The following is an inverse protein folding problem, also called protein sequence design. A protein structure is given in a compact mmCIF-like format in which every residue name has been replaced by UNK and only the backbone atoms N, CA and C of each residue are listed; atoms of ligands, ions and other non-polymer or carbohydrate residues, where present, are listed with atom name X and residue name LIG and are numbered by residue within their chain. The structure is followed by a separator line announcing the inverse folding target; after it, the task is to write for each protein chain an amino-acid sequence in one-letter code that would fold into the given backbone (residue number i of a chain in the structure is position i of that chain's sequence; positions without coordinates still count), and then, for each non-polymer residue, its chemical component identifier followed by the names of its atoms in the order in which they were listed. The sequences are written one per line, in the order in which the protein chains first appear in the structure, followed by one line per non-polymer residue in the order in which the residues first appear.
data_IF_639970948236
#
_entry.id   IF_639970948236
#
_cell.length_a   1.000
_cell.length_b   1.000
_cell.length_c   1.000
_cell.angle_alpha   90.00
_cell.angle_beta   90.00
_cell.angle_gamma   90.00
#
_symmetry.space_group_name_H-M   'P 1'
#
loop_
_entity.id
_entity.type
_entity.pdbx_description
1 polymer ?
#
# COMPACT_ATOMS: atom_id res chain seq x y z
N UNK A 1 32.50 -16.27 33.52
CA UNK A 1 32.69 -16.54 31.80
C UNK A 1 31.57 -18.38 31.84
N UNK A 2 31.21 -18.70 32.87
CA UNK A 2 29.97 -19.56 32.81
C UNK A 2 28.62 -19.84 32.97
N UNK A 3 28.39 -18.23 33.26
CA UNK A 3 26.85 -17.59 33.30
C UNK A 3 26.11 -17.21 31.94
N UNK A 4 27.34 -16.79 30.74
CA UNK A 4 26.79 -16.62 29.45
C UNK A 4 26.75 -17.81 28.55
N UNK A 5 27.25 -18.72 29.12
CA UNK A 5 26.53 -20.21 28.40
C UNK A 5 25.40 -20.50 28.05
N UNK A 6 25.21 -20.48 30.27
CA UNK A 6 23.73 -21.05 30.17
C UNK A 6 22.45 -20.11 29.79
N UNK A 7 23.03 -19.07 29.55
CA UNK A 7 21.90 -17.72 29.29
C UNK A 7 21.72 -18.51 27.89
N UNK A 8 22.83 -18.19 26.93
CA UNK A 8 22.19 -18.18 25.45
C UNK A 8 21.75 -19.67 25.00
N UNK A 9 22.06 -20.98 26.30
CA UNK A 9 21.11 -22.12 25.73
C UNK A 9 19.63 -22.15 25.92
N UNK A 10 19.40 -21.22 27.59
CA UNK A 10 18.34 -20.87 28.13
C UNK A 10 17.39 -20.34 26.54
N UNK A 11 17.80 -19.06 25.68
CA UNK A 11 17.38 -18.73 25.52
C UNK A 11 17.00 -19.11 23.92
N UNK A 12 17.93 -20.00 23.41
CA UNK A 12 17.59 -21.34 22.42
C UNK A 12 16.77 -22.21 22.61
N UNK A 13 16.51 -22.83 23.68
CA UNK A 13 15.24 -23.59 23.85
C UNK A 13 13.84 -23.44 23.75
N UNK A 14 13.79 -21.68 24.81
CA UNK A 14 12.34 -20.69 24.51
C UNK A 14 12.51 -20.57 23.26
N UNK A 15 12.91 -20.28 21.86
CA UNK A 15 12.82 -19.68 20.66
C UNK A 15 12.33 -21.11 20.35
N UNK A 16 12.80 -22.36 20.45
CA UNK A 16 12.36 -23.53 19.49
C UNK A 16 11.65 -24.20 20.17
N UNK A 17 10.88 -23.81 21.75
CA UNK A 17 9.49 -24.60 21.74
C UNK A 17 8.57 -23.55 21.46
N UNK A 18 8.97 -21.95 21.15
CA UNK A 18 7.66 -21.47 20.92
C UNK A 18 7.70 -21.56 19.44
N UNK A 19 8.72 -21.59 18.35
CA UNK A 19 8.34 -22.22 17.44
C UNK A 19 7.54 -23.57 16.94
N UNK A 20 7.60 -24.75 17.27
CA UNK A 20 6.97 -25.61 18.19
C UNK A 20 5.45 -25.84 17.79
N UNK A 21 5.69 -24.97 18.92
CA UNK A 21 3.75 -24.40 19.17
C UNK A 21 3.34 -23.51 18.26
N UNK A 22 3.90 -23.02 17.61
CA UNK A 22 3.25 -21.81 16.50
C UNK A 22 3.08 -23.24 15.22
N UNK A 23 4.13 -23.82 15.15
CA UNK A 23 3.57 -24.55 14.08
C UNK A 23 2.50 -25.84 14.20
N UNK A 24 2.48 -26.35 15.30
CA UNK A 24 0.77 -27.07 15.99
C UNK A 24 -0.27 -26.01 15.94
N UNK A 25 -0.06 -24.73 16.13
CA UNK A 25 -1.33 -23.93 16.20
C UNK A 25 -1.57 -23.60 14.88
N UNK A 26 -0.56 -23.56 13.81
CA UNK A 26 -0.76 -23.22 12.20
C UNK A 26 -1.27 -24.84 11.54
N UNK A 27 -0.72 -25.51 12.17
CA UNK A 27 -1.54 -26.89 11.72
C UNK A 27 -3.21 -27.06 11.63
N UNK A 28 -3.38 -26.74 13.15
CA UNK A 28 -5.00 -26.60 13.93
C UNK A 28 -5.82 -25.34 12.94
N UNK A 29 -4.91 -25.00 12.95
CA UNK A 29 -5.56 -23.70 12.62
C UNK A 29 -6.16 -24.07 10.72
N UNK A 30 -5.21 -24.67 9.83
CA UNK A 30 -5.27 -24.94 8.57
C UNK A 30 -6.60 -25.98 8.57
N UNK A 31 -6.63 -26.66 9.41
CA UNK A 31 -7.46 -28.03 9.40
C UNK A 31 -8.72 -27.47 10.05
N UNK A 32 -9.49 -26.10 10.14
CA UNK A 32 -10.35 -25.49 10.37
C UNK A 32 -10.88 -25.04 12.15
N UNK A 33 -9.68 -25.29 12.95
CA UNK A 33 -9.81 -24.58 14.90
C UNK A 33 -9.56 -23.13 14.45
N UNK A 34 -11.03 -22.83 14.77
CA UNK A 34 -10.96 -21.28 14.11
C UNK A 34 -10.45 -20.50 15.83
N UNK A 35 -10.52 -21.30 16.64
CA UNK A 35 -9.95 -20.63 18.30
C UNK A 35 -8.16 -20.70 18.09
N UNK A 36 -7.52 -21.66 17.17
CA UNK A 36 -6.19 -21.72 16.94
C UNK A 36 -5.80 -20.61 15.89
N UNK A 37 -6.36 -20.00 15.03
CA UNK A 37 -6.81 -19.19 13.84
C UNK A 37 -6.84 -17.88 14.91
N UNK A 38 -7.54 -17.66 15.91
CA UNK A 38 -7.70 -16.55 16.40
C UNK A 38 -6.28 -16.25 17.49
N UNK A 39 -5.61 -16.93 18.04
CA UNK A 39 -4.90 -17.40 18.31
C UNK A 39 -3.55 -16.66 18.12
N UNK A 40 -3.36 -17.50 16.88
CA UNK A 40 -2.58 -17.25 15.70
C UNK A 40 -2.06 -15.45 15.34
N UNK A 41 -3.49 -15.27 15.00
CA UNK A 41 -3.99 -13.84 14.39
C UNK A 41 -3.43 -12.83 16.06
N UNK A 42 -4.16 -13.24 17.10
CA UNK A 42 -3.46 -12.01 18.27
C UNK A 42 -2.21 -12.57 18.69
N UNK A 43 -1.59 -13.91 18.29
CA UNK A 43 0.43 -12.95 18.63
C UNK A 43 0.98 -12.99 17.57
N UNK A 44 0.13 -12.13 16.29
CA UNK A 44 0.99 -11.50 15.32
C UNK A 44 0.38 -10.52 15.01
N UNK A 45 -0.18 -10.11 16.07
CA UNK A 45 -1.57 -8.43 15.45
C UNK A 45 -0.27 -7.51 15.29
N UNK A 46 0.86 -7.63 16.56
CA UNK A 46 2.07 -6.81 16.56
C UNK A 46 2.97 -6.31 14.90
N UNK A 47 3.40 -7.87 14.50
CA UNK A 47 3.05 -7.66 13.17
C UNK A 47 2.57 -6.95 12.39
N UNK A 48 1.58 -7.35 12.08
CA UNK A 48 0.75 -6.48 11.19
C UNK A 48 0.89 -4.44 11.17
N UNK A 49 0.60 -4.42 12.78
CA UNK A 49 0.98 -2.98 13.24
C UNK A 49 2.02 -2.54 12.56
N UNK A 50 3.38 -3.53 12.68
CA UNK A 50 4.27 -2.61 12.11
C UNK A 50 4.50 -2.12 11.24
N UNK A 51 3.72 -3.64 10.16
CA UNK A 51 4.01 -2.91 8.80
C UNK A 51 3.24 -2.28 8.12
N UNK A 52 1.69 -1.94 8.85
CA UNK A 52 1.10 -0.82 8.36
C UNK A 52 1.85 0.37 8.54
N UNK A 53 2.14 0.30 9.58
CA UNK A 53 3.67 1.71 9.68
C UNK A 53 4.24 2.39 8.70
N UNK A 54 3.82 1.44 7.93
CA UNK A 54 5.13 1.85 6.73
C UNK A 54 4.66 2.13 5.39
N UNK A 55 2.98 1.89 5.93
CA UNK A 55 2.39 2.67 4.46
C UNK A 55 1.42 3.17 4.88
N UNK A 56 1.18 4.07 5.75
CA UNK A 56 0.46 5.49 6.41
C UNK A 56 0.86 6.69 5.53
N UNK A 57 0.24 7.78 5.44
CA UNK A 57 0.11 9.05 4.38
C UNK A 57 0.12 8.29 3.22
N UNK A 58 -0.75 7.48 2.63
CA UNK A 58 -0.87 7.51 1.41
C UNK A 58 -2.43 7.60 1.06
N UNK A 59 -3.16 8.32 1.99
CA UNK A 59 -4.65 8.87 1.94
C UNK A 59 -5.98 8.13 2.26
N UNK A 60 -4.93 6.89 3.07
CA UNK A 60 -5.78 5.68 3.35
C UNK A 60 -5.69 5.76 4.94
N UNK A 61 -7.41 5.23 5.87
CA UNK A 61 -7.27 5.49 7.40
C UNK A 61 -6.09 4.23 7.90
N UNK A 62 -5.66 4.13 9.28
CA UNK A 62 -4.80 3.06 9.94
C UNK A 62 -5.78 1.92 9.76
N UNK A 63 -6.69 2.03 10.28
CA UNK A 63 -7.70 1.15 10.55
C UNK A 63 -8.44 0.08 9.24
N UNK A 64 -8.88 0.78 8.18
CA UNK A 64 -8.32 -0.12 6.88
C UNK A 64 -7.38 -0.58 6.46
N UNK A 65 -6.48 -0.19 6.36
CA UNK A 65 -4.92 -0.86 5.96
C UNK A 65 -4.35 -1.74 7.20
N UNK A 66 -4.94 -1.72 8.67
CA UNK A 66 -4.87 -2.73 9.57
C UNK A 66 -5.28 -3.63 9.33
N UNK A 67 -6.82 -3.77 8.57
CA UNK A 67 -7.67 -5.13 8.54
C UNK A 67 -7.01 -5.63 6.64
N UNK A 68 -7.28 -4.82 6.22
CA UNK A 68 -6.17 -5.91 4.92
C UNK A 68 -4.87 -6.07 5.22
N UNK A 69 -4.02 -5.97 6.37
CA UNK A 69 -2.84 -6.35 7.13
C UNK A 69 -3.34 -7.42 7.57
N UNK A 70 -4.55 -7.48 7.96
CA UNK A 70 -4.75 -9.06 8.89
C UNK A 70 -5.24 -10.23 7.91
N UNK A 71 -5.85 -9.61 6.60
CA UNK A 71 -6.41 -10.00 5.92
C UNK A 71 -5.03 -10.96 5.24
N UNK A 72 -4.08 -10.55 4.94
CA UNK A 72 -2.75 -10.70 4.61
C UNK A 72 -2.04 -12.31 5.54
N UNK A 73 -2.39 -11.31 6.78
CA UNK A 73 -1.82 -12.59 7.86
C UNK A 73 -2.84 -13.47 7.98
N UNK A 74 -3.99 -14.08 7.52
CA UNK A 74 -4.99 -15.12 7.66
C UNK A 74 -4.64 -15.67 6.26
N UNK A 75 -4.06 -15.48 5.13
CA UNK A 75 -3.86 -16.30 4.17
C UNK A 75 -2.45 -16.54 4.26
N UNK A 76 -1.38 -15.81 5.19
CA UNK A 76 -0.19 -16.57 5.51
C UNK A 76 -0.08 -17.74 6.31
N UNK A 77 -1.31 -17.84 6.98
CA UNK A 77 -1.22 -19.03 8.21
C UNK A 77 -2.04 -19.82 7.60
N UNK A 78 -2.96 -19.92 6.16
CA UNK A 78 -3.82 -20.93 5.72
C UNK A 78 -2.74 -21.71 4.68
N UNK A 79 -1.78 -20.87 3.84
CA UNK A 79 -0.62 -21.45 3.30
C UNK A 79 0.86 -21.38 3.21
N UNK A 80 0.91 -21.46 4.62
CA UNK A 80 2.07 -21.39 5.13
C UNK A 80 2.32 -22.89 5.14
N UNK A 81 3.50 -23.06 4.65
CA UNK A 81 4.16 -24.81 4.61
C UNK A 81 5.23 -24.52 5.19
N UNK A 82 5.43 -26.08 6.39
CA UNK A 82 6.83 -25.62 7.39
C UNK A 82 7.81 -26.23 6.64
N UNK A 83 7.62 -27.17 5.43
CA UNK A 83 8.53 -27.51 4.53
C UNK A 83 9.47 -26.30 3.82
N UNK A 84 9.41 -25.92 3.63
CA UNK A 84 10.16 -24.52 3.23
C UNK A 84 11.02 -24.24 4.33
N UNK A 85 11.38 -24.59 5.40
CA UNK A 85 12.19 -24.15 6.24
C UNK A 85 12.70 -22.63 6.53
N UNK A 86 11.50 -21.79 6.37
CA UNK A 86 11.29 -20.50 6.82
C UNK A 86 10.40 -20.43 7.61
N UNK A 87 11.24 -19.41 9.03
CA UNK A 87 10.59 -19.02 10.17
C UNK A 87 8.76 -18.44 8.93
N UNK A 88 7.54 -18.79 10.13
CA UNK A 88 6.14 -18.02 9.84
C UNK A 88 6.30 -16.65 9.60
N UNK A 89 7.20 -15.81 10.73
CA UNK A 89 7.08 -14.12 10.34
C UNK A 89 7.71 -14.03 9.27
N UNK A 90 8.80 -14.73 8.64
CA UNK A 90 9.45 -14.04 7.24
C UNK A 90 8.86 -14.50 5.96
N UNK A 91 7.82 -15.67 6.14
CA UNK A 91 6.88 -16.15 5.06
C UNK A 91 5.75 -15.02 5.56
N UNK A 92 5.12 -14.63 6.50
CA UNK A 92 3.87 -13.46 6.38
C UNK A 92 4.29 -12.15 6.48
N UNK A 93 5.45 -11.57 6.43
CA UNK A 93 5.77 -10.05 6.28
C UNK A 93 5.45 -10.14 4.73
N UNK A 94 5.90 -10.99 3.40
CA UNK A 94 5.77 -10.39 2.10
C UNK A 94 4.21 -10.36 2.16
N UNK A 95 3.29 -11.57 2.63
CA UNK A 95 1.94 -11.97 1.98
C UNK A 95 1.36 -10.16 2.70
N UNK A 96 1.40 -10.13 3.91
CA UNK A 96 1.01 -9.17 4.22
C UNK A 96 1.05 -7.33 3.61
N UNK A 97 2.39 -7.12 3.43
CA UNK A 97 2.83 -6.73 2.51
C UNK A 97 1.65 -6.30 0.66
N UNK A 98 1.90 -7.94 0.58
CA UNK A 98 1.20 -7.83 -0.95
C UNK A 98 -0.36 -7.61 -0.99
N UNK A 99 -0.89 -7.72 -0.11
CA UNK A 99 -2.35 -7.60 0.24
C UNK A 99 -3.00 -6.29 0.80
N UNK A 100 -1.97 -5.20 1.19
CA UNK A 100 -1.90 -3.97 1.51
C UNK A 100 -1.41 -3.11 -0.07
N UNK A 101 -0.54 -3.74 -0.73
CA UNK A 101 0.05 -2.96 -1.95
C UNK A 101 -0.83 -3.56 -2.67
N UNK A 102 -1.39 -4.18 -2.69
CA UNK A 102 -2.67 -4.93 -4.22
C UNK A 102 -3.47 -3.61 -3.89
N UNK A 103 -4.75 -3.97 -2.53
CA UNK A 103 -5.23 -3.07 -2.03
C UNK A 103 -5.53 -1.51 -2.42
N UNK A 104 -3.77 -0.62 -2.06
CA UNK A 104 -3.54 0.40 -2.24
C UNK A 104 -3.44 1.00 -4.09
N UNK A 105 -3.27 -0.01 -4.53
CA UNK A 105 -2.84 -0.17 -6.13
C UNK A 105 -4.75 -0.86 -6.43
N UNK A 106 -5.61 -1.43 -5.85
CA UNK A 106 -6.56 -1.71 -6.68
C UNK A 106 -7.82 -0.56 -6.51
N UNK A 107 -7.57 0.10 -4.95
CA UNK A 107 -8.79 0.75 -4.40
C UNK A 107 -8.33 2.14 -4.82
N UNK A 108 -9.05 2.95 -5.50
CA UNK A 108 -9.08 4.32 -5.75
C UNK A 108 -10.27 4.66 -6.13
N UNK A 109 -10.70 6.22 -6.23
CA UNK A 109 -11.88 7.07 -6.74
C UNK A 109 -12.08 6.74 -8.31
N UNK A 110 -10.85 6.68 -8.56
CA UNK A 110 -10.77 6.18 -10.31
C UNK A 110 -10.36 5.36 -10.76
N UNK A 111 -10.87 4.71 -11.30
CA UNK A 111 -10.90 2.99 -12.14
C UNK A 111 -9.64 3.46 -13.23
N UNK A 112 -7.95 3.50 -12.75
CA UNK A 112 -6.93 3.41 -14.12
C UNK A 112 -6.65 2.16 -14.08
N UNK A 113 -6.01 1.84 -15.36
CA UNK A 113 -5.88 0.63 -15.75
C UNK A 113 -4.67 0.34 -14.90
N UNK A 114 -3.98 -1.73 -15.39
CA UNK A 114 -3.22 -1.37 -14.28
C UNK A 114 -1.55 -1.23 -15.19
N UNK A 115 -1.84 -1.28 -16.30
CA UNK A 115 -0.59 -0.66 -17.20
C UNK A 115 0.17 0.70 -16.91
N UNK A 116 -0.97 1.83 -17.21
CA UNK A 116 -0.87 3.13 -16.76
C UNK A 116 -0.51 3.11 -15.41
N UNK A 117 -0.99 2.75 -14.07
CA UNK A 117 0.00 2.61 -13.46
C UNK A 117 1.20 2.78 -12.82
N UNK A 118 1.51 1.20 -13.67
CA UNK A 118 3.08 0.19 -13.25
C UNK A 118 3.76 1.68 -14.48
N UNK A 119 3.16 1.95 -15.62
CA UNK A 119 3.73 3.40 -16.40
C UNK A 119 4.05 4.37 -15.51
N UNK A 120 2.93 5.56 -14.64
CA UNK A 120 3.37 5.95 -13.85
C UNK A 120 4.70 5.97 -12.79
N UNK A 121 4.65 4.49 -12.12
CA UNK A 121 5.42 4.27 -11.02
C UNK A 121 6.91 4.16 -11.93
N UNK A 122 7.05 4.09 -12.97
CA UNK A 122 8.59 3.58 -13.48
C UNK A 122 9.07 5.68 -13.82
N UNK A 123 7.92 5.76 -14.60
CA UNK A 123 8.06 7.38 -14.66
C UNK A 123 8.76 8.15 -13.52
N UNK A 124 7.52 7.96 -12.17
CA UNK A 124 8.59 8.42 -10.94
C UNK A 124 9.44 8.45 -10.71
N UNK A 125 9.66 6.82 -10.64
CA UNK A 125 11.58 6.02 -10.70
C UNK A 125 12.76 7.00 -11.27
N UNK A 126 12.44 6.95 -12.45
CA UNK A 126 13.26 7.77 -13.55
C UNK A 126 12.98 9.10 -13.10
N UNK A 127 11.99 9.56 -13.35
CA UNK A 127 11.86 11.03 -12.84
C UNK A 127 13.29 11.56 -11.44
N UNK A 128 12.86 10.92 -10.56
CA UNK A 128 13.96 11.10 -9.31
C UNK A 128 14.97 11.14 -9.58
N UNK A 129 15.40 9.72 -10.13
CA UNK A 129 16.64 9.18 -10.85
C UNK A 129 17.50 10.51 -12.06
N UNK A 130 16.50 10.73 -12.98
CA UNK A 130 17.36 12.06 -13.54
C UNK A 130 17.59 13.51 -12.89
N UNK A 131 16.76 13.61 -12.33
CA UNK A 131 16.66 14.79 -11.03
C UNK A 131 17.77 14.83 -10.62
N UNK A 132 18.04 13.59 -9.86
CA UNK A 132 19.70 13.26 -9.18
C UNK A 132 20.99 13.61 -10.07
N UNK A 133 20.91 13.16 -10.87
CA UNK A 133 22.13 13.19 -12.43
C UNK A 133 22.17 14.42 -13.05
N UNK A 134 20.76 14.91 -13.22
CA UNK A 134 21.27 16.64 -13.70
C UNK A 134 20.89 17.51 -12.83
N UNK A 135 20.52 17.47 -11.24
CA UNK A 135 20.64 18.30 -10.42
C UNK A 135 19.59 19.44 -11.04
N UNK A 136 18.23 19.11 -11.43
CA UNK A 136 17.28 20.14 -12.13
C UNK A 136 16.29 19.25 -12.40
N UNK A 137 15.03 19.49 -12.31
CA UNK A 137 13.84 18.78 -12.91
C UNK A 137 13.82 18.41 -14.17
N UNK A 138 14.11 16.83 -14.57
CA UNK A 138 13.68 16.46 -15.80
C UNK A 138 12.49 16.64 -16.83
N UNK A 139 12.38 17.11 -18.02
CA UNK A 139 11.94 17.19 -18.86
C UNK A 139 11.36 15.52 -19.55
N UNK A 140 10.06 15.83 -19.86
CA UNK A 140 8.92 15.27 -20.53
C UNK A 140 9.48 13.87 -21.55
N UNK A 141 10.38 14.72 -22.27
CA UNK A 141 11.21 14.33 -23.44
C UNK A 141 12.28 13.33 -22.99
N UNK A 142 13.26 13.91 -21.96
CA UNK A 142 14.24 13.16 -20.89
C UNK A 142 13.61 11.83 -20.50
N UNK A 143 12.78 12.00 -19.71
CA UNK A 143 11.84 11.11 -19.08
C UNK A 143 11.36 9.72 -20.14
N UNK A 144 10.96 10.18 -21.20
CA UNK A 144 10.57 9.23 -22.35
C UNK A 144 11.59 8.66 -23.17
N UNK A 145 12.87 9.55 -23.39
CA UNK A 145 13.82 8.54 -23.84
C UNK A 145 14.24 7.81 -23.03
N UNK A 146 14.90 7.83 -21.36
CA UNK A 146 15.17 6.68 -20.69
C UNK A 146 14.27 5.53 -20.82
N UNK A 147 12.87 5.53 -20.67
CA UNK A 147 11.73 4.92 -20.55
C UNK A 147 11.26 4.02 -21.87
N UNK A 148 12.15 4.65 -23.24
CA UNK A 148 11.83 4.21 -24.54
C UNK A 148 10.44 4.28 -24.89
N UNK A 149 9.63 5.43 -24.55
CA UNK A 149 8.15 5.31 -24.63
C UNK A 149 7.74 6.96 -25.62
N UNK A 150 6.80 7.09 -25.64
CA UNK A 150 6.01 8.27 -26.38
C UNK A 150 5.93 9.41 -25.35
N UNK A 151 6.53 10.85 -25.31
CA UNK A 151 5.70 11.99 -24.49
C UNK A 151 4.84 11.39 -23.57
N UNK A 152 3.42 11.63 -24.86
CA UNK A 152 2.15 11.91 -24.68
C UNK A 152 1.50 10.42 -23.97
N UNK A 153 2.15 9.08 -23.74
CA UNK A 153 2.21 8.13 -22.58
C UNK A 153 2.88 8.31 -21.31
N UNK A 154 3.48 9.39 -21.26
CA UNK A 154 4.02 9.61 -19.58
C UNK A 154 2.98 10.71 -19.27
N UNK A 155 2.70 11.81 -19.85
CA UNK A 155 1.59 12.92 -19.58
C UNK A 155 0.24 12.01 -19.51
N UNK A 156 -0.42 11.06 -20.16
CA UNK A 156 -1.17 10.39 -19.63
C UNK A 156 -1.38 9.48 -18.46
N UNK A 157 -0.13 8.94 -18.39
CA UNK A 157 -0.10 8.27 -17.05
C UNK A 157 0.20 8.96 -16.11
N UNK A 158 0.78 9.99 -16.30
CA UNK A 158 1.22 11.80 -14.88
C UNK A 158 -0.38 11.69 -14.22
N UNK A 159 -0.84 12.03 -15.29
CA UNK A 159 -2.40 12.53 -15.18
C UNK A 159 -3.49 11.65 -14.43
N UNK A 160 -3.67 10.47 -15.57
CA UNK A 160 -4.31 9.16 -14.69
C UNK A 160 -3.84 8.98 -13.40
N UNK A 161 -2.49 8.77 -12.50
CA UNK A 161 -2.21 8.56 -11.14
C UNK A 161 -2.40 9.55 -10.50
N UNK A 162 -3.14 10.87 -11.12
CA UNK A 162 -3.34 12.16 -10.18
C UNK A 162 -4.43 11.78 -9.25
N UNK A 163 -4.34 11.94 -7.67
CA UNK A 163 -5.29 12.04 -7.17
C UNK A 163 -6.68 12.83 -7.06
N UNK A 164 -7.69 12.69 -7.08
CA UNK A 164 -8.72 13.93 -7.09
C UNK A 164 -8.96 14.64 -5.95
N UNK A 165 -9.18 16.20 -6.55
CA UNK A 165 -9.13 16.93 -5.19
C UNK A 165 -10.62 16.88 -4.67
N UNK A 166 -10.62 17.49 -3.55
CA UNK A 166 -11.89 17.84 -2.83
C UNK A 166 -12.75 18.82 -3.32
N UNK A 167 -14.13 18.59 -3.54
CA UNK A 167 -14.41 20.53 -4.26
C UNK A 167 -14.78 21.37 -2.85
N UNK A 168 -14.42 20.57 -1.73
CA UNK A 168 -14.72 21.39 -0.69
C UNK A 168 -12.86 21.94 -0.32
N UNK A 169 -12.22 21.56 -1.17
CA UNK A 169 -10.66 21.75 -1.01
C UNK A 169 -10.56 23.71 -0.95
N UNK A 170 -10.13 24.32 0.14
CA UNK A 170 -9.92 25.92 0.26
C UNK A 170 -8.71 26.64 -0.91
N UNK A 171 -9.45 27.18 -1.98
CA UNK A 171 -8.53 27.40 -2.68
C UNK A 171 -8.08 28.84 -1.85
N UNK A 172 -8.30 29.69 -1.89
CA UNK A 172 -8.39 30.96 -0.92
C UNK A 172 -8.63 31.30 0.59
N UNK A 173 -7.63 31.41 1.42
CA UNK A 173 -7.96 32.02 2.78
C UNK A 173 -8.02 33.02 2.77
N UNK A 174 -9.20 33.72 2.80
CA UNK A 174 -9.75 34.99 3.01
C UNK A 174 -9.96 35.35 4.63
N UNK A 175 -9.74 35.83 5.17
CA UNK A 175 -10.26 35.82 6.87
C UNK A 175 -11.32 35.66 7.28
N UNK A 176 -12.34 36.09 6.28
CA UNK A 176 -13.95 36.20 6.72
C UNK A 176 -14.30 35.22 6.31
N UNK A 177 -14.23 34.63 5.06
CA UNK A 177 -14.95 33.86 3.88
C UNK A 177 -14.10 32.82 2.59
N UNK A 178 -13.81 31.62 3.41
CA UNK A 178 -13.01 31.05 2.71
C UNK A 178 -13.42 30.48 1.02
N UNK A 179 -12.64 30.65 0.21
CA UNK A 179 -13.10 30.11 -1.74
C UNK A 179 -12.88 28.59 -1.76
N UNK A 180 -13.79 28.24 -1.65
CA UNK A 180 -13.89 26.65 -1.73
C UNK A 180 -13.79 26.18 -3.26
N UNK A 181 -13.30 25.06 -3.53
CA UNK A 181 -13.44 25.17 -5.10
C UNK A 181 -14.48 24.31 -5.50
N UNK A 182 -15.90 24.58 -5.15
CA UNK A 182 -17.05 24.16 -5.53
C UNK A 182 -17.84 25.47 -6.21
N UNK A 183 -17.20 26.29 -5.46
CA UNK A 183 -17.37 28.07 -5.68
C UNK A 183 -16.74 28.33 -7.24
N UNK A 184 -15.93 27.87 -7.42
CA UNK A 184 -14.97 28.24 -8.74
C UNK A 184 -15.05 27.38 -9.73
N UNK A 185 -16.00 26.13 -9.74
CA UNK A 185 -16.82 25.53 -10.58
C UNK A 185 -18.39 26.14 -11.42
N UNK A 186 -17.65 26.60 -12.64
CA UNK A 186 -18.26 27.71 -13.09
C UNK A 186 -19.64 26.39 -14.28
N UNK A 187 -20.24 26.17 -13.67
CA UNK A 187 -21.39 25.64 -15.05
C UNK A 187 -21.77 25.85 -16.22
N UNK A 188 -21.55 25.73 -17.27
CA UNK A 188 -21.73 26.10 -18.72
C UNK A 188 -23.36 26.21 -18.76
N UNK A 189 -23.92 27.33 -18.84
CA UNK A 189 -25.39 27.71 -18.73
C UNK A 189 -26.04 27.60 -20.60
N UNK A 190 -24.87 27.23 -21.08
CA UNK A 190 -25.48 27.57 -22.76
C UNK A 190 -25.61 26.14 -23.09
N UNK A 191 -25.53 24.79 -22.50
CA UNK A 191 -26.17 23.85 -22.89
C UNK A 191 -27.89 23.79 -22.53
N UNK A 192 -28.44 24.21 -21.71
CA UNK A 192 -30.07 24.70 -21.61
C UNK A 192 -30.32 25.50 -23.02
N UNK A 193 -30.02 25.98 -23.57
CA UNK A 193 -29.88 26.72 -24.76
C UNK A 193 -30.34 26.33 -26.11
N UNK A 194 -29.28 25.60 -25.97
CA UNK A 194 -29.37 24.14 -27.36
C UNK A 194 -30.67 23.24 -27.08
N UNK A 195 -31.32 23.54 -26.14
CA UNK A 195 -32.31 22.11 -26.03
C UNK A 195 -33.89 23.01 -26.27
N UNK A 196 -34.05 24.36 -26.37
CA UNK A 196 -35.12 25.24 -26.94
C UNK A 196 -35.17 24.96 -27.96
N UNK A 197 -33.99 25.16 -28.75
CA UNK A 197 -34.40 25.84 -30.51
C UNK A 197 -34.31 24.30 -31.23
N UNK A 198 -34.78 23.11 -31.05
CA UNK A 198 -35.38 22.33 -31.75
C UNK A 198 -37.10 21.76 -31.48
#
# INVERSE_FOLDING_TARGET
MMDTFEAKGRNNEKKENRYNDTLRLIQYAQNGDAKAKEDLVNSNIALVKSIVKRFLNRGYEYEDLFQIGVIGLIKAINNYNPEFNVQFSTYAVPMIMGEIKRFLRDDGPIKVSRSMKELAGRVQIVKEKLKNTLNREPTINEIANELGCQPEEIVHAMEASRMPSSIYDVIYEDEDNPILLIDKIHQDSNQMGKLIDR
#
